data_IF_197867919381
#
_entry.id   IF_197867919381
#
_cell.length_a   1.000
_cell.length_b   1.000
_cell.length_c   1.000
_cell.angle_alpha   90.00
_cell.angle_beta   90.00
_cell.angle_gamma   90.00
#
_symmetry.space_group_name_H-M   'P 1'
#
loop_
_entity.id
_entity.type
_entity.pdbx_description
1 polymer ?
#
# COMPACT_ATOMS: atom_id res chain seq x y z
N UNK A 1 5.33 -3.09 -11.29
CA UNK A 1 5.46 -2.13 -9.90
C UNK A 1 5.28 -0.93 -9.65
N UNK A 2 4.80 -0.39 -9.16
CA UNK A 2 5.00 1.03 -8.85
C UNK A 2 6.06 1.86 -8.00
N UNK A 3 6.79 3.18 -8.21
CA UNK A 3 7.88 3.24 -7.27
C UNK A 3 7.25 3.02 -5.61
N UNK A 4 6.01 3.55 -5.17
CA UNK A 4 5.78 3.23 -4.04
C UNK A 4 6.28 2.73 -3.24
N UNK A 5 6.06 0.99 -3.92
CA UNK A 5 6.31 -0.24 -3.01
C UNK A 5 7.40 -0.77 -3.63
N UNK A 6 8.14 -1.12 -2.72
CA UNK A 6 9.82 -2.34 -2.41
C UNK A 6 9.37 -3.57 -2.22
N UNK A 7 9.21 -4.80 -2.88
CA UNK A 7 9.19 -6.07 -1.99
C UNK A 7 10.82 -6.43 -1.99
N UNK A 8 11.31 -7.07 -1.23
CA UNK A 8 12.11 -7.75 -0.74
C UNK A 8 11.93 -9.27 0.41
N UNK A 9 12.85 -10.14 0.29
CA UNK A 9 12.51 -11.36 0.71
C UNK A 9 13.67 -11.58 1.79
N UNK A 10 13.49 -12.01 2.72
CA UNK A 10 14.33 -12.03 4.00
C UNK A 10 13.34 -13.55 4.64
N UNK A 11 14.16 -15.14 3.93
CA UNK A 11 14.20 -16.22 4.14
C UNK A 11 12.71 -16.77 3.68
N UNK A 12 11.42 -16.67 4.69
CA UNK A 12 10.18 -17.21 5.05
C UNK A 12 9.71 -15.44 5.29
N UNK A 13 10.02 -14.84 5.24
CA UNK A 13 9.18 -13.45 5.32
C UNK A 13 9.58 -12.48 4.26
N UNK A 14 8.22 -11.78 3.66
CA UNK A 14 8.42 -10.77 2.90
C UNK A 14 8.70 -9.54 3.74
N UNK A 15 9.41 -8.33 2.96
CA UNK A 15 9.28 -6.95 3.86
C UNK A 15 8.85 -6.12 2.32
N UNK A 16 7.73 -5.67 3.09
CA UNK A 16 7.30 -4.70 1.87
C UNK A 16 7.36 -3.33 2.24
N UNK A 17 8.55 -2.45 1.63
CA UNK A 17 8.23 -1.05 2.11
C UNK A 17 7.87 -0.29 1.57
N UNK A 18 6.77 0.65 2.16
CA UNK A 18 6.14 1.91 1.28
C UNK A 18 7.00 3.14 1.68
N UNK A 19 7.33 3.62 0.00
CA UNK A 19 8.35 5.29 -0.06
C UNK A 19 6.79 6.04 -0.75
N UNK A 20 6.37 7.19 -0.07
CA UNK A 20 5.98 8.25 -0.83
C UNK A 20 5.96 9.55 0.17
N UNK A 21 7.09 10.25 -0.17
CA UNK A 21 7.43 11.49 0.61
C UNK A 21 6.56 12.48 0.33
N UNK A 22 6.46 12.58 1.59
CA UNK A 22 7.30 12.76 2.90
C UNK A 22 6.72 11.76 4.14
N UNK A 23 5.31 12.20 3.61
CA UNK A 23 4.35 11.37 4.88
C UNK A 23 3.97 9.73 4.44
N UNK A 24 4.41 9.49 3.24
CA UNK A 24 4.10 8.31 3.15
C UNK A 24 2.43 8.14 2.96
N UNK A 25 2.02 8.99 2.01
CA UNK A 25 0.20 8.57 2.06
C UNK A 25 0.14 7.63 0.61
N UNK A 26 -1.30 7.00 0.67
CA UNK A 26 -1.66 6.43 -0.14
C UNK A 26 -2.13 6.93 -1.22
N UNK A 27 -1.83 6.69 -2.14
CA UNK A 27 -2.81 6.64 -3.51
C UNK A 27 -3.83 5.72 -3.62
N UNK A 28 -4.77 6.05 -4.80
CA UNK A 28 -5.45 5.00 -5.37
C UNK A 28 -4.33 4.18 -6.11
N UNK A 29 -3.01 4.10 -6.89
CA UNK A 29 -2.72 3.84 -7.63
C UNK A 29 -1.92 2.54 -6.27
N UNK A 30 -1.09 2.55 -5.23
CA UNK A 30 -0.48 2.37 -4.45
C UNK A 30 -1.00 1.33 -3.32
N UNK A 31 -2.53 1.80 -3.83
CA UNK A 31 -3.75 0.92 -3.10
C UNK A 31 -3.50 -0.34 -3.59
N UNK A 32 -3.54 -0.41 -4.99
CA UNK A 32 -4.57 -1.57 -5.94
C UNK A 32 -2.98 -2.20 -6.34
N UNK A 33 -2.15 -1.83 -6.43
CA UNK A 33 -0.70 -2.17 -6.44
C UNK A 33 -0.77 -3.38 -5.02
N UNK A 34 -0.77 -2.82 -3.83
CA UNK A 34 -0.63 -3.30 -2.74
C UNK A 34 -1.77 -4.90 -2.69
N UNK A 35 -2.73 -4.34 -2.97
CA UNK A 35 -3.36 -5.64 -2.95
C UNK A 35 -3.06 -6.66 -4.15
N UNK A 36 -2.36 -6.62 -5.08
CA UNK A 36 -1.81 -7.44 -5.97
C UNK A 36 -0.52 -7.99 -5.65
N UNK A 37 0.11 -6.84 -5.10
CA UNK A 37 1.51 -7.92 -3.99
C UNK A 37 0.86 -9.19 -3.20
N UNK A 38 -0.03 -8.45 -2.48
CA UNK A 38 -0.26 -9.32 -1.66
C UNK A 38 -1.31 -10.89 -2.02
N UNK A 39 -1.79 -10.97 -3.26
CA UNK A 39 -2.80 -12.08 -4.04
C UNK A 39 -1.62 -13.18 -4.11
N UNK A 40 -0.42 -12.15 -4.58
CA UNK A 40 0.89 -12.87 -5.48
C UNK A 40 1.40 -13.61 -4.47
N UNK A 41 1.63 -12.84 -2.91
CA UNK A 41 2.46 -13.61 -1.80
C UNK A 41 2.03 -15.11 -1.47
N UNK A 42 0.36 -14.18 -1.55
CA UNK A 42 -0.80 -15.71 -0.54
C UNK A 42 -0.33 -17.02 -1.67
N UNK A 43 -0.32 -16.51 -2.71
CA UNK A 43 -0.03 -17.54 -3.95
C UNK A 43 1.69 -18.43 -3.03
N UNK A 44 2.14 -17.89 -2.81
CA UNK A 44 3.88 -18.31 -2.84
C UNK A 44 3.82 -18.82 -1.29
N UNK A 45 3.94 -20.30 -1.74
CA UNK A 45 4.03 -20.91 -0.38
C UNK A 45 5.42 -21.25 0.71
N UNK A 46 6.35 -20.24 -0.09
CA UNK A 46 7.38 -20.42 0.80
C UNK A 46 7.74 -18.82 1.65
N UNK A 47 6.42 -18.26 1.61
CA UNK A 47 6.17 -17.03 2.47
C UNK A 47 5.72 -17.22 3.91
N UNK A 48 5.98 -17.24 4.36
CA UNK A 48 5.32 -17.39 6.02
C UNK A 48 4.65 -16.36 6.36
N UNK A 49 5.27 -15.09 6.45
CA UNK A 49 5.10 -13.66 6.78
C UNK A 49 5.03 -12.71 6.05
N UNK A 50 4.60 -11.51 6.40
CA UNK A 50 4.37 -10.21 6.04
C UNK A 50 4.83 -8.99 6.39
N UNK A 51 5.77 -8.17 6.75
CA UNK A 51 6.08 -7.07 7.23
C UNK A 51 5.77 -5.72 6.25
N UNK A 52 5.03 -5.00 6.70
CA UNK A 52 4.75 -3.71 5.84
C UNK A 52 5.50 -2.69 6.58
N UNK A 53 6.17 -1.77 6.17
CA UNK A 53 6.74 -0.42 7.06
C UNK A 53 6.86 0.70 6.11
N UNK A 54 7.33 1.55 6.34
CA UNK A 54 7.63 2.83 5.67
C UNK A 54 8.91 3.06 5.73
N UNK A 55 9.59 3.75 4.78
CA UNK A 55 11.18 4.30 4.42
C UNK A 55 11.10 4.90 5.61
N UNK A 56 12.33 4.53 5.66
CA UNK A 56 12.96 5.66 6.76
C UNK A 56 12.78 5.67 8.39
N UNK A 57 12.61 7.06 8.77
CA UNK A 57 12.85 6.44 10.43
C UNK A 57 11.48 7.77 10.89
N UNK A 58 11.08 8.19 10.29
CA UNK A 58 9.91 9.13 10.54
C UNK A 58 8.39 8.52 9.93
N UNK A 59 8.20 8.28 9.40
CA UNK A 59 6.81 7.95 9.32
C UNK A 59 6.59 6.47 8.70
N UNK A 60 5.42 6.17 9.29
CA UNK A 60 5.24 4.69 8.70
C UNK A 60 4.08 4.85 7.62
N UNK A 61 3.12 5.86 7.51
CA UNK A 61 2.37 6.42 6.60
C UNK A 61 1.02 7.36 7.80
N UNK A 62 0.99 8.89 6.95
CA UNK A 62 0.11 9.63 7.47
C UNK A 62 -1.50 9.25 6.77
N UNK A 63 -1.61 8.28 5.96
CA UNK A 63 -2.93 7.96 5.27
C UNK A 63 -3.22 8.42 3.73
N UNK A 64 -4.24 8.78 3.79
CA UNK A 64 -4.39 8.95 2.07
C UNK A 64 -3.86 10.08 1.29
N UNK A 65 -3.54 10.23 0.48
CA UNK A 65 -2.87 11.35 -0.61
C UNK A 65 -4.23 12.69 -0.20
N UNK A 66 -4.14 13.40 0.24
CA UNK A 66 -5.61 14.89 0.04
C UNK A 66 -5.61 15.47 -0.80
N UNK A 67 -4.26 15.87 -1.46
CA UNK A 67 -4.21 16.40 -2.85
C UNK A 67 -4.71 15.44 -3.59
N UNK A 68 -5.64 13.83 -3.96
CA UNK A 68 -5.59 13.59 -4.55
C UNK A 68 -7.23 13.73 -4.80
N UNK A 69 -7.78 13.98 -3.38
CA UNK A 69 -8.82 14.74 -3.77
C UNK A 69 -10.10 15.65 -3.95
N UNK A 70 -10.95 15.73 -5.02
CA UNK A 70 -11.83 16.64 -5.21
C UNK A 70 -12.72 16.74 -4.59
N UNK A 71 -12.84 18.08 -3.75
CA UNK A 71 -14.31 18.08 -2.94
C UNK A 71 -15.34 18.52 -3.80
N UNK A 72 -15.76 18.33 -5.18
CA UNK A 72 -16.92 18.68 -5.58
C UNK A 72 -16.96 17.16 -6.38
N UNK A 73 -16.20 16.16 -6.38
CA UNK A 73 -16.20 14.93 -6.66
C UNK A 73 -16.76 13.70 -5.86
N UNK A 74 -18.09 13.57 -5.45
CA UNK A 74 -18.42 12.45 -4.13
C UNK A 74 -17.54 11.37 -4.62
N UNK A 75 -17.63 10.84 -6.53
CA UNK A 75 -17.64 9.58 -7.09
C UNK A 75 -16.23 9.56 -6.50
N UNK A 76 -15.25 10.51 -6.79
CA UNK A 76 -13.47 10.23 -6.44
C UNK A 76 -13.61 9.66 -5.10
N UNK A 77 -13.91 10.34 -4.39
CA UNK A 77 -13.78 10.32 -2.83
C UNK A 77 -14.69 8.95 -2.69
N UNK A 78 -15.41 8.48 -2.86
CA UNK A 78 -15.88 7.00 -2.83
C UNK A 78 -14.95 6.00 -3.65
N UNK A 79 -14.39 6.58 -4.78
CA UNK A 79 -13.54 5.57 -5.14
C UNK A 79 -12.60 5.01 -3.99
N UNK A 80 -11.54 6.07 -4.20
CA UNK A 80 -10.55 6.67 -3.00
C UNK A 80 -10.93 5.54 -1.78
N UNK A 81 -12.23 6.06 -1.30
CA UNK A 81 -12.43 5.60 0.48
C UNK A 81 -12.57 3.65 0.18
N UNK A 82 -13.35 3.10 -1.22
CA UNK A 82 -13.27 2.00 -1.74
C UNK A 82 -11.95 1.27 -1.77
N UNK A 83 -11.58 2.00 -2.62
CA UNK A 83 -9.68 1.38 -3.28
C UNK A 83 -8.93 1.12 -1.51
N UNK A 84 -9.24 1.72 -0.29
CA UNK A 84 -8.20 1.90 1.24
C UNK A 84 -9.07 0.37 1.54
N UNK A 85 -10.43 0.61 1.62
CA UNK A 85 -10.98 -0.80 1.96
C UNK A 85 -10.46 -2.08 1.06
N UNK A 86 -10.63 -1.79 -0.21
CA UNK A 86 -9.50 -3.43 -0.56
C UNK A 86 -8.36 -3.79 -0.33
N UNK A 87 -7.47 -2.83 -0.21
CA UNK A 87 -6.17 -2.76 0.24
C UNK A 87 -5.86 -3.16 1.31
N UNK A 88 -6.78 -2.48 2.17
CA UNK A 88 -6.36 -3.19 3.90
C UNK A 88 -7.06 -4.76 4.05
N UNK A 89 -8.44 -4.54 3.53
CA UNK A 89 -8.75 -6.38 3.50
C UNK A 89 -8.07 -7.30 3.43
N UNK A 90 -7.16 -6.68 2.35
CA UNK A 90 -6.15 -8.15 1.54
C UNK A 90 -5.29 -8.71 2.55
N UNK A 91 -4.80 -7.51 3.63
CA UNK A 91 -3.94 -7.95 4.68
C UNK A 91 -4.54 -9.14 5.08
#
# INVERSE_FOLDING_TARGET
MTEALTLDTRGHTALLTFTNPPAHTWTPESLNELVLIIEKLNTDKNNYALVLTGQGEKFFSAGADLNRFNHDDKGQAFEFAHAFGRGFEAL
#
